data_IF_657219208815
#
_entry.id   IF_657219208815
#
_cell.length_a   1.000
_cell.length_b   1.000
_cell.length_c   1.000
_cell.angle_alpha   90.00
_cell.angle_beta   90.00
_cell.angle_gamma   90.00
#
_symmetry.space_group_name_H-M   'P 1'
#
loop_
_entity.id
_entity.type
_entity.pdbx_description
1 polymer ?
#
# COMPACT_ATOMS: atom_id res chain seq x y z
N UNK A 1 26.57 22.38 41.26
CA UNK A 1 26.56 22.72 39.59
C UNK A 1 26.68 20.88 38.70
N UNK A 2 26.54 19.77 39.81
CA UNK A 2 26.43 18.49 38.98
C UNK A 2 25.08 18.29 38.45
N UNK A 3 24.26 18.46 39.12
CA UNK A 3 22.73 18.07 38.53
C UNK A 3 22.52 19.00 37.12
N UNK A 4 22.85 20.24 36.69
CA UNK A 4 23.13 20.57 35.27
C UNK A 4 23.50 19.48 34.43
N UNK A 5 24.80 19.37 34.75
CA UNK A 5 25.71 18.18 33.74
C UNK A 5 25.07 16.82 33.61
N UNK A 6 24.16 16.10 34.80
CA UNK A 6 23.78 14.54 34.62
C UNK A 6 22.26 15.12 33.73
N UNK A 7 22.28 16.27 33.98
CA UNK A 7 20.80 16.09 32.78
C UNK A 7 20.85 16.90 31.57
N UNK A 8 21.86 17.20 31.34
CA UNK A 8 22.79 17.95 29.97
C UNK A 8 23.03 16.84 29.62
N UNK A 9 23.79 15.42 30.37
CA UNK A 9 23.24 14.38 29.72
C UNK A 9 22.86 13.47 29.36
N UNK A 10 21.74 13.72 29.93
CA UNK A 10 20.09 13.19 29.42
C UNK A 10 19.57 13.33 28.23
N UNK A 11 20.35 14.50 27.77
CA UNK A 11 20.19 14.94 26.61
C UNK A 11 21.02 14.65 25.57
N UNK A 12 22.17 13.55 25.75
CA UNK A 12 23.62 13.45 25.32
C UNK A 12 22.94 13.03 23.93
N UNK A 13 23.82 13.59 22.77
CA UNK A 13 23.75 13.11 21.40
C UNK A 13 23.85 11.43 21.26
N UNK A 14 24.38 10.61 22.01
CA UNK A 14 23.87 8.51 21.93
C UNK A 14 22.50 9.20 22.33
N UNK A 15 21.27 10.07 23.30
CA UNK A 15 19.92 9.05 23.11
C UNK A 15 19.51 9.47 21.66
N UNK A 16 20.06 11.36 21.29
CA UNK A 16 19.34 11.53 20.01
C UNK A 16 19.97 10.20 18.56
N UNK A 17 20.91 9.85 18.52
CA UNK A 17 21.86 8.89 17.79
C UNK A 17 20.92 7.04 17.80
N UNK A 18 20.20 7.03 19.02
CA UNK A 18 19.54 5.92 19.31
C UNK A 18 18.49 6.62 19.43
N UNK A 19 18.11 7.42 19.12
CA UNK A 19 15.91 7.97 18.49
C UNK A 19 15.74 8.24 17.63
N UNK A 20 16.99 8.96 16.71
CA UNK A 20 16.72 9.25 15.34
C UNK A 20 17.96 8.25 14.17
N UNK A 21 17.77 7.29 14.20
CA UNK A 21 18.57 6.32 13.08
C UNK A 21 18.94 6.56 11.82
N UNK A 22 18.70 8.18 11.58
CA UNK A 22 18.84 8.73 10.57
C UNK A 22 20.01 9.22 10.56
N UNK A 23 20.45 9.83 11.80
CA UNK A 23 22.27 10.64 12.22
C UNK A 23 22.85 9.46 11.84
N UNK A 24 22.87 8.00 11.95
CA UNK A 24 23.47 6.77 11.69
C UNK A 24 23.93 6.68 10.14
N UNK A 25 22.75 6.40 9.60
CA UNK A 25 22.59 6.14 8.07
C UNK A 25 23.22 7.49 7.14
N UNK A 26 23.11 8.69 7.54
CA UNK A 26 23.13 9.11 6.11
C UNK A 26 24.68 9.63 6.70
N UNK A 27 25.71 9.76 7.51
CA UNK A 27 27.14 9.18 7.84
C UNK A 27 27.82 8.94 6.71
N UNK A 28 27.53 7.48 6.39
CA UNK A 28 28.03 6.93 5.61
C UNK A 28 27.45 6.54 3.96
N UNK A 29 26.53 8.06 3.55
CA UNK A 29 25.84 8.09 2.39
C UNK A 29 26.48 8.61 1.02
N UNK A 30 26.69 7.49 -0.04
CA UNK A 30 27.56 8.09 -0.95
C UNK A 30 26.57 8.09 -2.59
N UNK A 31 26.73 9.04 -3.40
CA UNK A 31 25.99 9.38 -4.57
C UNK A 31 26.31 8.14 -4.98
N UNK A 32 27.01 7.36 -5.03
CA UNK A 32 26.37 6.04 -6.29
C UNK A 32 25.43 5.23 -5.29
N UNK A 33 25.29 5.73 -3.98
CA UNK A 33 23.66 4.82 -3.40
C UNK A 33 22.61 6.06 -3.76
N UNK A 34 22.73 7.15 -3.90
CA UNK A 34 21.71 8.07 -4.19
C UNK A 34 20.87 7.77 -5.19
N UNK A 35 21.90 7.49 -6.38
CA UNK A 35 21.51 6.78 -7.88
C UNK A 35 20.98 5.67 -7.52
N UNK A 36 21.44 4.87 -6.78
CA UNK A 36 20.49 3.30 -6.73
C UNK A 36 19.42 3.70 -6.13
N UNK A 37 19.53 4.38 -4.90
CA UNK A 37 17.70 4.54 -4.26
C UNK A 37 16.50 5.79 -5.13
N UNK A 38 17.77 6.16 -6.10
CA UNK A 38 16.35 6.98 -6.59
C UNK A 38 15.68 6.53 -7.70
N UNK A 39 16.34 5.40 -8.60
CA UNK A 39 16.13 4.69 -9.24
C UNK A 39 14.79 3.55 -8.76
N UNK A 40 15.48 2.83 -7.40
CA UNK A 40 14.37 2.29 -7.12
C UNK A 40 12.96 2.76 -6.34
N UNK A 41 13.44 3.96 -5.93
CA UNK A 41 12.59 4.86 -5.48
C UNK A 41 11.54 5.53 -6.26
N UNK A 42 11.97 5.47 -7.26
CA UNK A 42 10.89 6.17 -8.49
C UNK A 42 9.99 4.61 -8.87
N UNK A 43 10.76 3.30 -8.84
CA UNK A 43 10.30 2.00 -9.20
C UNK A 43 8.96 1.83 -8.42
N UNK A 44 9.43 2.02 -7.12
CA UNK A 44 8.52 1.63 -5.84
C UNK A 44 7.43 2.47 -6.08
N UNK A 45 7.86 4.31 -6.49
CA UNK A 45 6.56 4.71 -6.13
C UNK A 45 6.05 5.03 -7.45
N UNK A 46 6.21 4.66 -8.65
CA UNK A 46 5.27 4.40 -9.97
C UNK A 46 4.35 3.11 -9.78
N UNK A 47 4.69 2.04 -8.55
CA UNK A 47 3.79 1.09 -7.92
C UNK A 47 3.05 1.15 -6.75
N UNK A 48 3.46 1.75 -6.23
CA UNK A 48 2.34 2.39 -4.96
C UNK A 48 1.15 3.22 -5.70
N UNK A 49 1.47 4.00 -6.69
CA UNK A 49 0.18 4.94 -7.14
C UNK A 49 -0.96 4.14 -7.44
N UNK A 50 -0.95 3.30 -8.23
CA UNK A 50 -1.91 2.30 -8.76
C UNK A 50 -2.48 1.18 -7.72
N UNK A 51 -1.79 1.16 -6.38
CA UNK A 51 -2.35 0.58 -5.69
C UNK A 51 -2.73 0.89 -4.80
N UNK A 52 -2.43 1.88 -4.11
CA UNK A 52 -2.93 3.13 -3.04
C UNK A 52 -4.55 3.16 -3.73
N UNK A 53 -4.34 3.50 -4.88
CA UNK A 53 -5.81 3.99 -5.41
C UNK A 53 -7.00 2.71 -5.18
N UNK A 54 -6.56 1.02 -6.05
CA UNK A 54 -7.29 0.39 -5.29
C UNK A 54 -7.50 -0.12 -4.00
N UNK A 55 -6.60 -0.19 -3.41
CA UNK A 55 -6.94 -0.02 -1.86
C UNK A 55 -7.63 0.67 -0.93
N UNK A 56 -7.61 2.10 -1.38
CA UNK A 56 -8.80 3.11 -1.08
C UNK A 56 -10.20 2.36 -1.26
N UNK A 57 -10.34 2.24 -2.70
CA UNK A 57 -11.28 1.38 -3.48
C UNK A 57 -12.05 0.49 -3.04
N UNK A 58 -11.38 -0.37 -2.15
CA UNK A 58 -11.51 -2.10 -0.99
C UNK A 58 -11.80 -1.32 0.06
N UNK A 59 -11.41 -0.22 0.90
CA UNK A 59 -11.74 0.56 2.11
C UNK A 59 -13.72 1.24 1.86
N UNK A 60 -13.79 1.27 0.46
CA UNK A 60 -14.95 1.62 0.06
C UNK A 60 -14.86 3.70 0.30
N UNK A 61 -13.70 4.10 0.34
CA UNK A 61 -13.17 5.35 0.22
C UNK A 61 -13.13 5.87 -1.40
N UNK A 62 -12.65 7.08 -1.52
CA UNK A 62 -12.92 7.80 -2.84
C UNK A 62 -11.17 7.17 -3.28
N UNK A 63 -10.81 7.14 -4.16
CA UNK A 63 -9.31 6.65 -4.44
C UNK A 63 -8.35 7.51 -4.03
N UNK A 64 -8.51 9.13 -4.32
CA UNK A 64 -7.55 10.10 -3.46
C UNK A 64 -7.14 9.76 -1.74
N UNK A 65 -8.24 9.38 -0.94
CA UNK A 65 -7.60 8.81 0.29
C UNK A 65 -6.47 7.71 0.17
N UNK A 66 -6.47 7.18 -0.74
CA UNK A 66 -5.84 6.13 -0.76
C UNK A 66 -3.95 6.67 -1.47
N UNK A 67 -4.07 7.76 -2.15
CA UNK A 67 -2.52 8.67 -2.46
C UNK A 67 -2.15 9.49 -0.86
N UNK A 68 -3.28 10.17 -0.32
CA UNK A 68 -3.44 10.70 0.91
C UNK A 68 -2.56 10.03 1.82
N UNK A 69 -3.00 8.81 2.28
CA UNK A 69 -2.57 7.79 2.75
C UNK A 69 -1.24 7.14 2.93
N UNK A 70 -0.46 7.00 1.35
CA UNK A 70 0.84 6.40 0.99
C UNK A 70 2.14 7.47 1.04
N UNK A 71 1.85 8.82 1.28
CA UNK A 71 3.03 9.50 1.45
C UNK A 71 3.82 9.87 2.95
N UNK A 72 3.01 10.47 3.84
CA UNK A 72 3.35 11.09 4.59
C UNK A 72 3.96 9.97 6.06
N UNK A 73 3.53 8.81 6.06
CA UNK A 73 4.07 7.64 6.74
C UNK A 73 5.69 7.31 6.62
N UNK A 74 5.73 7.43 5.02
CA UNK A 74 6.99 7.17 4.35
C UNK A 74 8.20 8.15 4.90
N UNK A 75 7.62 9.78 4.74
CA UNK A 75 8.51 10.61 5.44
C UNK A 75 8.85 10.44 7.35
N UNK A 76 7.68 10.16 7.60
CA UNK A 76 7.67 10.08 9.03
C UNK A 76 8.83 8.98 9.32
N UNK A 77 9.08 7.84 8.49
CA UNK A 77 9.77 6.52 8.90
C UNK A 77 10.88 6.72 8.23
N UNK A 78 11.17 7.57 6.80
CA UNK A 78 12.72 8.09 7.21
C UNK A 78 13.30 8.76 7.84
N UNK A 79 12.93 9.70 8.52
CA UNK A 79 13.11 9.84 9.98
C UNK A 79 13.41 9.15 10.67
N UNK A 80 12.63 8.47 11.35
CA UNK A 80 12.11 7.30 12.96
C UNK A 80 13.04 6.21 13.05
N UNK A 81 12.63 5.66 11.12
CA UNK A 81 12.75 4.34 11.09
C UNK A 81 14.07 3.76 11.28
N UNK A 82 14.06 2.36 11.46
CA UNK A 82 15.53 1.41 11.94
C UNK A 82 15.90 0.76 10.75
N UNK A 83 14.75 0.58 9.71
CA UNK A 83 15.38 -0.27 8.53
C UNK A 83 14.93 1.03 7.00
N UNK A 84 16.41 0.87 6.51
CA UNK A 84 16.26 1.88 5.58
C UNK A 84 15.87 1.19 4.41
N UNK A 85 15.28 -0.02 3.96
CA UNK A 85 15.11 -0.70 3.25
C UNK A 85 13.64 -1.13 2.88
N UNK A 86 12.68 -0.33 4.20
CA UNK A 86 11.13 -0.49 4.32
C UNK A 86 10.25 0.15 3.47
N UNK A 87 9.34 -0.20 2.68
CA UNK A 87 8.79 1.08 2.26
C UNK A 87 7.53 0.90 3.40
N UNK A 88 6.43 2.38 4.02
CA UNK A 88 5.45 1.77 4.74
C UNK A 88 4.42 2.79 3.52
N UNK A 89 2.89 1.94 3.57
CA UNK A 89 1.92 2.71 2.81
C UNK A 89 0.27 1.51 3.23
N UNK A 90 -0.20 2.13 2.31
CA UNK A 90 -1.60 1.15 2.74
C UNK A 90 -1.48 -0.48 2.56
N UNK A 91 -1.86 -1.22 2.99
CA UNK A 91 -1.70 -2.80 2.85
C UNK A 91 -2.96 -2.98 2.64
N UNK A 92 -3.24 -3.83 1.80
CA UNK A 92 -5.09 -4.79 1.78
C UNK A 92 -5.78 -4.78 3.22
N UNK A 93 -4.77 -5.13 4.03
CA UNK A 93 -5.41 -6.02 5.07
C UNK A 93 -5.90 -5.07 6.06
N UNK A 94 -5.03 -3.96 5.69
CA UNK A 94 -5.77 -2.66 6.86
C UNK A 94 -7.22 -2.34 5.87
N UNK A 95 -6.83 -1.77 4.86
CA UNK A 95 -7.96 -1.69 3.86
C UNK A 95 -9.68 -2.40 3.90
N UNK A 96 -9.60 -3.72 4.34
CA UNK A 96 -10.31 -4.44 4.63
C UNK A 96 -10.97 -4.82 5.60
N UNK A 97 -9.93 -4.07 6.77
CA UNK A 97 -10.07 -4.01 8.49
C UNK A 97 -11.28 -2.75 8.35
N UNK A 98 -10.96 -1.37 7.77
CA UNK A 98 -11.31 -0.55 7.92
C UNK A 98 -12.40 -0.55 6.51
N UNK A 99 -13.16 -1.26 6.19
CA UNK A 99 -13.84 -1.42 4.77
C UNK A 99 -15.40 -1.19 5.61
N UNK A 100 -15.94 -1.81 6.91
CA UNK A 100 -16.68 -2.46 7.43
C UNK A 100 -17.60 -0.57 8.36
N UNK A 101 -16.13 -0.20 8.65
CA UNK A 101 -16.64 1.51 9.29
C UNK A 101 -17.13 2.69 8.19
N UNK A 102 -16.57 2.53 7.12
CA UNK A 102 -16.49 3.57 6.28
C UNK A 102 -17.64 3.48 5.54
N UNK A 103 -17.99 1.92 5.50
CA UNK A 103 -19.73 1.88 4.53
C UNK A 103 -20.55 2.25 5.77
N UNK A 104 -20.14 2.82 6.61
CA UNK A 104 -21.40 3.44 7.85
C UNK A 104 -21.12 4.65 8.14
N UNK A 105 -19.89 5.19 8.22
CA UNK A 105 -19.62 6.66 8.56
C UNK A 105 -18.60 7.68 7.80
N UNK A 106 -18.47 6.46 6.46
CA UNK A 106 -17.86 7.14 4.96
C UNK A 106 -15.96 7.55 5.94
N UNK A 107 -15.51 9.18 5.33
CA UNK A 107 -14.00 9.01 5.15
C UNK A 107 -13.70 9.29 6.97
N UNK A 108 -14.81 10.00 7.41
CA UNK A 108 -14.50 10.53 8.74
C UNK A 108 -14.01 9.21 9.46
N UNK A 109 -15.18 8.23 9.59
CA UNK A 109 -14.80 7.14 10.52
C UNK A 109 -13.30 6.77 10.12
N UNK A 110 -13.02 6.15 8.59
CA UNK A 110 -11.42 5.96 8.38
C UNK A 110 -10.08 6.94 8.93
N UNK A 111 -10.54 8.28 9.29
CA UNK A 111 -9.92 9.43 10.00
C UNK A 111 -9.62 9.02 10.96
N UNK A 112 -10.85 8.95 12.34
CA UNK A 112 -10.47 8.73 13.25
C UNK A 112 -10.12 7.83 13.90
N UNK A 113 -10.29 6.51 13.07
CA UNK A 113 -9.59 5.29 13.25
C UNK A 113 -8.04 5.39 13.02
N UNK A 114 -8.00 5.87 12.26
CA UNK A 114 -6.54 5.69 11.95
C UNK A 114 -5.37 6.84 12.77
N UNK A 115 -6.25 8.27 13.75
CA UNK A 115 -5.99 8.93 14.80
C UNK A 115 -6.13 8.49 15.68
N UNK A 116 -6.79 7.46 16.15
CA UNK A 116 -6.90 6.61 17.28
C UNK A 116 -6.30 5.54 17.30
N UNK A 117 -6.10 4.78 16.21
CA UNK A 117 -4.61 3.66 15.99
C UNK A 117 -3.58 4.17 16.24
N UNK A 118 -3.18 5.81 15.66
CA UNK A 118 -1.91 6.41 16.12
C UNK A 118 -1.77 6.41 17.45
N UNK A 119 -2.85 6.78 18.49
CA UNK A 119 -2.71 7.07 19.78
C UNK A 119 -2.99 5.63 20.87
N UNK A 120 -3.11 4.82 20.11
CA UNK A 120 -2.61 3.78 20.86
C UNK A 120 -1.08 3.26 20.39
N UNK A 121 -0.92 3.24 19.26
CA UNK A 121 0.36 3.12 18.92
C UNK A 121 1.66 4.04 19.97
N UNK A 122 1.35 5.40 19.97
CA UNK A 122 2.05 5.79 20.92
C UNK A 122 2.20 5.54 22.29
N UNK A 123 0.96 5.18 22.67
CA UNK A 123 0.86 4.59 24.18
C UNK A 123 1.71 3.45 24.22
N UNK A 124 1.38 2.66 23.17
CA UNK A 124 1.90 1.22 23.48
C UNK A 124 3.34 0.83 22.99
N UNK A 125 4.05 2.54 22.68
CA UNK A 125 5.69 2.55 22.11
C UNK A 125 5.83 3.41 23.86
N UNK A 126 5.37 3.75 24.12
CA UNK A 126 5.55 4.31 25.46
C UNK A 126 5.61 3.29 27.08
N UNK A 127 4.72 2.33 26.80
CA UNK A 127 5.01 1.26 27.83
C UNK A 127 5.53 0.10 27.24
N UNK A 128 6.69 0.39 25.50
CA UNK A 128 7.41 -0.50 25.13
C UNK A 128 6.82 -1.44 25.05
N UNK A 129 5.56 -1.87 24.31
CA UNK A 129 4.52 -2.90 24.24
C UNK A 129 5.30 -4.00 23.18
N UNK A 130 6.33 -3.08 22.54
CA UNK A 130 6.68 -3.72 21.55
C UNK A 130 7.50 -5.36 21.34
N UNK A 131 7.76 -5.80 22.89
CA UNK A 131 8.39 -6.85 23.37
C UNK A 131 6.96 -8.02 23.24
N UNK A 132 6.01 -7.81 23.43
CA UNK A 132 4.85 -8.76 23.25
C UNK A 132 4.68 -9.29 21.87
N UNK A 133 5.74 -8.39 20.62
CA UNK A 133 5.61 -9.02 19.32
C UNK A 133 6.34 -10.66 19.00
N UNK A 134 7.24 -10.24 20.44
CA UNK A 134 8.47 -11.53 20.54
C UNK A 134 7.65 -13.13 21.19
N UNK A 135 6.52 -12.41 21.65
CA UNK A 135 5.68 -13.55 21.88
C UNK A 135 4.47 -14.06 21.30
N UNK A 136 4.67 -13.76 19.57
CA UNK A 136 4.07 -13.95 18.93
C UNK A 136 4.78 -15.21 18.00
N UNK A 137 4.20 -16.29 18.34
CA UNK A 137 4.96 -17.51 17.56
C UNK A 137 4.59 -17.81 16.12
N UNK A 138 5.80 -18.45 15.16
CA UNK A 138 5.87 -18.17 14.04
C UNK A 138 4.53 -19.04 13.46
N UNK A 139 4.19 -20.15 13.98
CA UNK A 139 2.85 -20.40 13.54
C UNK A 139 1.82 -20.08 12.87
N UNK A 140 1.52 -18.33 14.01
CA UNK A 140 0.23 -17.71 14.38
C UNK A 140 0.65 -16.63 12.97
N UNK A 141 1.62 -16.27 13.08
CA UNK A 141 2.16 -15.09 11.67
C UNK A 141 2.13 -15.74 10.58
N UNK A 142 2.37 -17.10 10.36
CA UNK A 142 2.24 -17.89 8.96
C UNK A 142 0.75 -18.50 8.65
N UNK A 143 -0.07 -18.66 10.01
CA UNK A 143 -1.89 -18.51 9.84
C UNK A 143 -2.35 -17.30 9.50
N UNK A 144 -1.40 -15.93 10.15
CA UNK A 144 -2.81 -14.76 9.91
C UNK A 144 -1.66 -14.19 8.37
N UNK A 145 -0.86 -14.48 7.80
CA UNK A 145 0.00 -14.01 6.63
C UNK A 145 -0.77 -14.97 5.37
N UNK A 146 -0.98 -16.14 5.89
CA UNK A 146 -1.88 -16.94 4.47
C UNK A 146 -3.21 -16.75 4.65
N UNK A 147 -3.76 -16.04 5.75
CA UNK A 147 -5.21 -16.42 5.86
C UNK A 147 -5.63 -14.41 5.32
N UNK A 148 -4.50 -13.44 5.66
CA UNK A 148 -4.49 -12.32 4.52
C UNK A 148 -4.41 -12.01 3.18
N UNK A 149 -3.52 -12.78 2.65
CA UNK A 149 -3.46 -13.55 0.98
C UNK A 149 -4.55 -14.31 0.74
N UNK A 150 -5.46 -14.74 1.28
CA UNK A 150 -6.44 -15.60 0.81
C UNK A 150 -7.66 -14.52 1.04
N UNK A 151 -8.03 -13.52 1.47
CA UNK A 151 -8.56 -12.61 1.69
C UNK A 151 -8.53 -11.29 0.56
N UNK A 152 -7.19 -10.74 0.25
CA UNK A 152 -6.71 -9.87 -0.31
C UNK A 152 -7.11 -10.43 -2.07
N UNK A 153 -6.66 -11.68 -2.30
CA UNK A 153 -7.20 -12.50 -3.63
C UNK A 153 -8.61 -12.47 -3.57
N UNK A 154 -9.68 -12.80 -2.44
CA UNK A 154 -10.70 -12.67 -2.64
C UNK A 154 -11.55 -11.46 -2.67
N UNK A 155 -10.73 -10.42 -2.49
CA UNK A 155 -11.13 -9.12 -2.69
C UNK A 155 -10.72 -8.14 -4.06
N UNK A 156 -9.79 -9.08 -4.72
CA UNK A 156 -9.45 -8.75 -6.24
C UNK A 156 -10.44 -9.44 -6.92
N UNK A 157 -11.40 -10.62 -6.55
CA UNK A 157 -12.28 -11.45 -7.45
C UNK A 157 -13.69 -10.33 -8.15
N UNK A 158 -13.79 -9.08 -7.62
CA UNK A 158 -14.75 -8.07 -7.95
C UNK A 158 -14.47 -7.33 -8.87
N UNK A 159 -13.05 -6.56 -8.04
CA UNK A 159 -12.72 -5.83 -9.69
C UNK A 159 -12.19 -6.74 -11.43
N UNK A 160 -11.87 -7.64 -10.86
CA UNK A 160 -11.35 -8.78 -12.35
C UNK A 160 -12.93 -9.37 -12.77
N UNK A 161 -13.69 -9.26 -12.16
CA UNK A 161 -15.20 -9.73 -12.94
C UNK A 161 -16.19 -8.92 -13.73
N UNK A 162 -15.03 -6.92 -13.11
CA UNK A 162 -16.05 -5.87 -13.48
C UNK A 162 -16.83 -5.41 -12.88
N UNK A 163 -17.64 -6.30 -11.31
CA UNK A 163 -18.91 -6.30 -10.56
C UNK A 163 -18.79 -5.22 -9.73
N UNK A 164 -19.43 -4.48 -9.96
CA UNK A 164 -20.06 -3.17 -9.00
C UNK A 164 -20.65 -3.57 -7.74
N UNK A 165 -20.18 -4.27 -7.22
CA UNK A 165 -21.25 -4.29 -5.56
C UNK A 165 -20.75 -4.28 -4.54
N UNK A 166 -21.30 -3.23 -3.64
CA UNK A 166 -21.28 -3.20 -2.29
C UNK A 166 -21.45 -4.15 -1.15
N UNK A 167 -19.59 -4.32 -0.80
CA UNK A 167 -19.56 -5.46 0.28
C UNK A 167 -19.20 -5.19 1.41
N UNK A 168 -19.63 -5.65 2.37
CA UNK A 168 -19.37 -5.10 4.28
C UNK A 168 -18.50 -6.51 4.61
N UNK A 169 -17.48 -6.69 3.57
CA UNK A 169 -16.57 -7.80 4.35
C UNK A 169 -16.07 -9.12 3.50
N UNK A 170 -14.72 -9.58 3.73
CA UNK A 170 -14.16 -10.52 2.74
C UNK A 170 -15.34 -11.75 2.89
N UNK A 171 -16.26 -12.11 3.59
CA UNK A 171 -17.41 -13.14 3.74
C UNK A 171 -18.22 -12.89 2.67
N UNK A 172 -18.71 -11.61 3.06
CA UNK A 172 -19.57 -11.03 1.99
C UNK A 172 -19.43 -10.99 0.48
N UNK A 173 -18.30 -10.92 0.17
CA UNK A 173 -17.52 -10.55 -1.27
C UNK A 173 -17.33 -11.86 -1.58
N UNK A 174 -17.31 -13.07 -0.82
CA UNK A 174 -17.16 -14.47 -1.33
C UNK A 174 -18.91 -14.61 -2.23
N UNK A 175 -19.77 -14.27 -0.93
CA UNK A 175 -21.50 -15.27 -1.32
C UNK A 175 -21.84 -13.80 -2.40
N UNK A 176 -21.47 -12.70 -2.55
CA UNK A 176 -21.79 -11.99 -3.34
C UNK A 176 -20.92 -12.08 -4.79
N UNK A 177 -19.96 -12.36 -4.90
CA UNK A 177 -19.30 -12.57 -6.28
C UNK A 177 -19.91 -14.29 -6.81
N UNK A 178 -20.50 -14.91 -5.83
CA UNK A 178 -21.30 -16.01 -6.04
C UNK A 178 -22.27 -16.44 -6.90
N UNK A 179 -23.33 -15.45 -6.11
CA UNK A 179 -24.86 -15.27 -6.47
C UNK A 179 -24.72 -14.32 -8.08
N UNK A 180 -23.77 -13.68 -8.28
CA UNK A 180 -23.69 -12.41 -9.01
C UNK A 180 -22.50 -13.25 -10.17
N UNK A 181 -22.53 -14.06 -10.57
CA UNK A 181 -21.09 -14.53 -11.33
C UNK A 181 -21.84 -14.85 -12.70
N UNK A 182 -22.98 -14.54 -12.97
CA UNK A 182 -23.34 -14.30 -14.70
C UNK A 182 -23.73 -13.05 -14.96
N UNK A 183 -23.54 -11.86 -14.24
CA UNK A 183 -23.60 -10.47 -14.12
C UNK A 183 -22.02 -9.78 -14.68
N UNK A 184 -21.19 -10.27 -14.88
CA UNK A 184 -20.21 -10.23 -15.49
C UNK A 184 -19.59 -9.60 -16.99
N UNK A 185 -18.63 -8.76 -16.68
CA UNK A 185 -18.12 -8.00 -17.93
C UNK A 185 -17.01 -8.55 -18.58
N UNK A 186 -17.53 -9.53 -19.57
CA UNK A 186 -16.43 -9.94 -19.77
C UNK A 186 -14.80 -9.52 -20.36
N UNK A 187 -15.35 -8.10 -21.23
CA UNK A 187 -14.10 -7.39 -21.33
C UNK A 187 -13.12 -7.11 -19.91
N UNK A 188 -13.68 -6.66 -18.70
CA UNK A 188 -12.80 -6.42 -17.65
C UNK A 188 -12.20 -7.88 -17.48
N UNK A 189 -12.74 -9.03 -17.36
CA UNK A 189 -12.16 -10.09 -16.77
C UNK A 189 -10.99 -11.02 -17.79
N UNK A 190 -11.01 -10.28 -19.49
CA UNK A 190 -10.20 -10.62 -20.78
C UNK A 190 -8.92 -9.75 -20.28
N UNK A 191 -9.42 -8.73 -20.12
CA UNK A 191 -7.89 -7.39 -20.31
C UNK A 191 -7.58 -7.94 -18.34
N UNK A 192 -7.93 -8.54 -17.32
CA UNK A 192 -7.48 -8.62 -16.12
C UNK A 192 -6.52 -9.92 -16.78
N UNK A 193 -7.20 -10.87 -17.20
CA UNK A 193 -6.25 -12.36 -17.58
C UNK A 193 -5.49 -11.84 -18.21
N UNK A 194 -5.02 -11.05 -19.59
CA UNK A 194 -4.30 -10.33 -20.35
C UNK A 194 -3.13 -9.90 -19.27
N UNK A 195 -3.25 -8.87 -18.24
CA UNK A 195 -2.62 -8.44 -17.44
C UNK A 195 -1.70 -9.29 -16.74
N UNK A 196 -2.22 -10.16 -15.71
CA UNK A 196 -1.88 -11.56 -14.99
C UNK A 196 -1.04 -12.45 -15.90
N UNK A 197 -1.52 -12.77 -17.15
CA UNK A 197 -0.16 -13.18 -17.97
C UNK A 197 0.80 -12.60 -18.49
N UNK A 198 0.50 -11.30 -18.84
CA UNK A 198 1.84 -10.06 -19.08
C UNK A 198 2.66 -10.20 -18.08
N UNK A 199 2.51 -10.16 -16.36
CA UNK A 199 3.15 -9.61 -15.59
C UNK A 199 3.78 -11.26 -15.40
N UNK A 200 2.86 -12.12 -15.35
CA UNK A 200 4.20 -13.68 -15.21
C UNK A 200 4.82 -13.90 -16.26
N UNK A 201 4.26 -13.37 -17.66
CA UNK A 201 5.72 -13.98 -18.28
C UNK A 201 6.63 -12.38 -18.70
N UNK A 202 6.74 -11.41 -17.53
CA UNK A 202 7.50 -10.46 -17.31
C UNK A 202 8.47 -11.12 -16.13
N UNK A 203 8.07 -11.64 -15.52
CA UNK A 203 8.62 -12.14 -14.05
C UNK A 203 9.15 -13.67 -14.05
N UNK A 204 8.88 -14.21 -15.91
CA UNK A 204 10.20 -15.62 -16.14
C UNK A 204 10.98 -15.13 -17.13
N UNK A 205 10.94 -13.57 -17.35
CA UNK A 205 12.09 -13.59 -18.60
C UNK A 205 13.51 -13.47 -18.09
N UNK A 206 13.41 -12.66 -17.12
CA UNK A 206 14.61 -12.92 -16.19
C UNK A 206 15.54 -14.01 -15.69
N UNK A 207 14.28 -15.00 -15.39
CA UNK A 207 14.83 -15.93 -14.86
C UNK A 207 14.88 -17.26 -15.96
N UNK A 208 15.14 -16.79 -17.31
CA UNK A 208 15.09 -17.86 -18.35
C UNK A 208 16.63 -18.14 -18.46
N UNK A 209 17.52 -19.07 -18.44
CA UNK A 209 18.27 -19.59 -18.71
C UNK A 209 19.17 -18.99 -19.71
N UNK A 210 19.83 -18.11 -19.86
CA UNK A 210 20.04 -17.59 -21.65
C UNK A 210 21.02 -19.04 -22.20
N UNK A 211 20.75 -19.60 -23.11
CA UNK A 211 21.29 -20.76 -23.79
C UNK A 211 22.96 -19.75 -24.01
N UNK A 212 23.99 -20.44 -23.79
CA UNK A 212 25.19 -19.73 -24.40
C UNK A 212 25.85 -18.41 -23.27
N UNK A 213 26.17 -18.99 -22.23
CA UNK A 213 26.79 -18.61 -21.22
C UNK A 213 28.33 -19.40 -21.55
N UNK A 214 28.50 -18.96 -22.77
CA UNK A 214 30.42 -19.47 -23.06
C UNK A 214 31.33 -18.14 -22.83
N UNK A 215 31.78 -18.35 -22.13
CA UNK A 215 32.82 -17.14 -21.62
C UNK A 215 33.75 -16.64 -22.29
N UNK A 216 33.63 -16.64 -24.22
CA UNK A 216 34.53 -16.41 -25.26
C UNK A 216 33.67 -15.82 -26.14
N UNK A 217 32.89 -15.13 -25.71
CA UNK A 217 32.40 -13.94 -27.06
C UNK A 217 31.14 -13.64 -26.41
N UNK A 218 30.94 -13.02 -25.66
CA UNK A 218 30.37 -11.79 -25.37
C UNK A 218 30.16 -10.30 -26.12
N UNK A 219 29.09 -10.69 -27.16
CA UNK A 219 28.81 -9.62 -27.89
C UNK A 219 27.62 -8.40 -27.15
N UNK A 220 28.32 -7.33 -27.39
CA UNK A 220 27.92 -5.87 -27.00
C UNK A 220 26.25 -6.30 -26.83
N UNK A 221 25.52 -6.90 -27.74
CA UNK A 221 23.93 -7.05 -27.73
C UNK A 221 23.75 -7.89 -26.69
N UNK A 222 24.67 -8.56 -26.66
CA UNK A 222 23.67 -9.93 -25.64
C UNK A 222 23.50 -9.20 -24.20
N UNK A 223 24.73 -8.47 -24.08
CA UNK A 223 24.81 -8.12 -22.49
C UNK A 223 23.76 -6.76 -22.48
N UNK A 224 23.22 -5.89 -23.55
CA UNK A 224 22.59 -4.82 -23.82
C UNK A 224 20.99 -5.63 -23.75
N UNK A 225 20.74 -6.46 -24.26
CA UNK A 225 19.39 -7.27 -23.62
C UNK A 225 19.45 -7.72 -22.45
N UNK A 226 20.37 -8.47 -22.02
CA UNK A 226 20.29 -8.93 -20.45
C UNK A 226 20.05 -7.67 -19.74
N UNK A 227 20.68 -6.61 -19.73
CA UNK A 227 20.34 -5.54 -18.91
C UNK A 227 18.88 -5.19 -18.99
N UNK A 228 18.14 -4.91 -21.01
CA UNK A 228 17.29 -4.44 -20.59
C UNK A 228 16.04 -5.45 -19.85
N UNK A 229 16.11 -6.71 -20.36
CA UNK A 229 15.26 -7.50 -19.65
C UNK A 229 15.32 -7.16 -17.86
N UNK A 230 16.37 -7.15 -17.45
CA UNK A 230 16.58 -7.15 -15.81
C UNK A 230 15.48 -5.79 -15.20
N UNK A 231 15.99 -4.30 -16.28
CA UNK A 231 15.31 -3.54 -16.25
C UNK A 231 13.38 -3.78 -16.06
N UNK A 232 13.29 -4.26 -17.33
CA UNK A 232 11.53 -4.30 -17.46
C UNK A 232 11.46 -5.60 -16.62
N UNK A 233 12.21 -6.34 -15.87
CA UNK A 233 11.07 -7.55 -14.70
C UNK A 233 10.73 -6.90 -13.58
N UNK A 234 12.22 -5.45 -12.93
CA UNK A 234 11.57 -4.88 -12.12
C UNK A 234 11.01 -3.53 -12.36
N UNK A 235 10.59 -3.15 -13.48
CA UNK A 235 9.63 -1.98 -13.49
C UNK A 235 8.10 -3.06 -14.11
N UNK A 236 7.88 -4.09 -14.19
CA UNK A 236 7.10 -4.98 -15.00
C UNK A 236 5.49 -4.57 -13.98
N UNK A 237 5.41 -3.94 -12.85
CA UNK A 237 4.18 -3.89 -12.37
C UNK A 237 3.47 -2.30 -12.76
N UNK A 238 4.80 -1.56 -12.74
CA UNK A 238 4.45 -0.37 -13.30
C UNK A 238 4.23 0.15 -14.90
N UNK A 239 4.93 -1.11 -15.62
CA UNK A 239 4.61 -1.30 -16.65
C UNK A 239 3.33 -1.72 -17.72
N UNK A 240 2.90 -2.50 -17.39
CA UNK A 240 1.77 -3.22 -17.13
C UNK A 240 0.36 -2.16 -16.80
N UNK A 241 0.73 -1.23 -15.51
CA UNK A 241 -0.68 -0.65 -15.15
C UNK A 241 -0.70 0.74 -16.67
N UNK A 242 0.48 1.06 -16.76
CA UNK A 242 0.85 2.62 -17.81
C UNK A 242 0.53 1.63 -19.28
N UNK A 243 0.65 0.59 -19.61
CA UNK A 243 0.41 -0.02 -20.88
C UNK A 243 -0.96 -0.34 -20.61
N UNK A 244 -2.21 -0.49 -19.65
CA UNK A 244 -3.16 -1.25 -19.71
C UNK A 244 -4.01 0.33 -19.81
N UNK A 245 -3.60 1.52 -18.84
CA UNK A 245 -4.25 2.38 -18.77
C UNK A 245 -4.72 3.08 -20.31
N UNK A 246 -3.48 3.24 -20.76
CA UNK A 246 -3.03 3.70 -22.72
C UNK A 246 -4.10 2.61 -23.19
N UNK A 247 -4.02 1.48 -23.42
CA UNK A 247 -5.23 0.62 -23.90
C UNK A 247 -6.74 1.41 -23.56
N UNK A 248 -6.70 1.29 -22.05
CA UNK A 248 -7.89 1.82 -22.00
C UNK A 248 -8.13 3.00 -22.31
N UNK A 249 -7.75 4.19 -22.50
CA UNK A 249 -7.68 5.34 -23.06
C UNK A 249 -7.87 5.67 -24.07
N UNK A 250 -7.40 4.84 -25.74
CA UNK A 250 -7.54 4.51 -26.90
C UNK A 250 -8.73 4.01 -27.10
N UNK A 251 -9.77 3.44 -25.96
CA UNK A 251 -10.73 2.45 -26.29
C UNK A 251 -11.76 3.59 -25.91
N UNK A 252 -11.71 4.57 -25.22
CA UNK A 252 -12.36 5.42 -24.55
C UNK A 252 -13.52 6.20 -25.58
N UNK A 253 -14.31 5.85 -26.15
CA UNK A 253 -15.55 5.60 -27.32
C UNK A 253 -16.55 6.21 -26.65
N UNK A 254 -17.80 5.97 -27.32
CA UNK A 254 -19.16 5.80 -27.19
C UNK A 254 -19.59 4.82 -26.12
N UNK A 255 -18.90 3.48 -26.42
CA UNK A 255 -19.14 2.79 -25.46
C UNK A 255 -18.14 2.26 -24.77
N UNK A 256 -18.33 2.91 -23.29
CA UNK A 256 -17.26 2.75 -22.51
C UNK A 256 -17.13 1.11 -21.64
N UNK A 257 -16.61 0.21 -22.30
CA UNK A 257 -15.84 -1.02 -22.51
C UNK A 257 -15.46 -1.42 -20.82
N UNK A 258 -14.80 -1.04 -20.31
CA UNK A 258 -14.51 -1.39 -19.09
C UNK A 258 -14.65 -0.43 -17.95
N UNK A 259 -14.66 -1.06 -16.69
CA UNK A 259 -14.73 -0.32 -14.96
C UNK A 259 -13.61 0.79 -14.80
N UNK A 260 -14.02 1.59 -15.14
CA UNK A 260 -12.95 3.18 -15.08
C UNK A 260 -12.77 2.94 -13.53
N UNK A 261 -11.44 4.25 -13.34
CA UNK A 261 -11.79 4.31 -11.54
C UNK A 261 -12.12 5.63 -11.19
N UNK A 262 -12.56 6.21 -12.51
CA UNK A 262 -13.55 7.36 -12.08
C UNK A 262 -12.85 8.88 -11.73
N UNK A 263 -13.18 9.59 -12.06
CA UNK A 263 -12.09 11.49 -11.36
C UNK A 263 -11.47 11.16 -10.55
N UNK A 264 -10.54 11.54 -9.95
CA UNK A 264 -9.78 11.46 -8.79
C UNK A 264 -9.73 13.25 -8.79
N UNK A 265 -9.86 13.31 -7.70
CA UNK A 265 -9.88 14.84 -7.64
C UNK A 265 -8.16 15.41 -7.50
N UNK A 266 -7.84 16.31 -8.05
CA UNK A 266 -6.59 16.66 -7.71
C UNK A 266 -6.31 17.90 -6.72
N UNK A 267 -5.17 17.49 -5.66
CA UNK A 267 -5.15 18.76 -4.74
C UNK A 267 -4.74 17.73 -2.98
N UNK A 268 -3.61 18.03 -2.84
CA UNK A 268 -3.13 18.17 -1.56
C UNK A 268 -4.38 18.55 -0.54
N UNK A 269 -4.91 17.66 0.36
CA UNK A 269 -5.80 17.87 1.32
C UNK A 269 -5.34 19.06 2.11
N UNK A 270 -6.38 19.91 2.90
CA UNK A 270 -6.00 21.01 3.92
C UNK A 270 -5.51 20.38 5.18
N UNK A 271 -4.42 20.46 5.74
CA UNK A 271 -4.33 19.95 6.79
C UNK A 271 -5.54 20.48 8.03
N UNK A 272 -6.34 19.43 8.25
CA UNK A 272 -7.53 19.38 9.52
C UNK A 272 -7.45 18.79 10.49
N UNK A 273 -7.68 19.01 11.59
CA UNK A 273 -7.61 18.16 12.68
C UNK A 273 -8.65 17.49 12.52
N UNK A 274 -9.05 16.08 13.07
CA UNK A 274 -9.88 14.98 12.72
C UNK A 274 -11.27 15.54 13.48
N UNK A 275 -12.16 14.73 12.47
CA UNK A 275 -13.66 15.52 12.69
C UNK A 275 -13.98 14.43 14.08
N UNK A 276 -14.22 15.37 15.23
CA UNK A 276 -14.74 14.45 16.10
C UNK A 276 -15.68 14.32 16.26
N UNK A 277 -17.12 14.49 15.53
CA UNK A 277 -18.23 14.79 15.59
C UNK A 277 -18.52 14.45 13.81
N UNK A 278 -19.53 13.55 13.71
CA UNK A 278 -20.46 13.11 12.20
C UNK A 278 -21.44 13.11 12.33
N UNK A 279 -22.38 13.41 11.30
CA UNK A 279 -23.52 13.94 11.33
C UNK A 279 -23.77 12.79 10.09
N UNK A 280 -24.14 11.35 10.34
CA UNK A 280 -24.68 10.89 9.18
C UNK A 280 -26.77 10.70 9.11
N UNK A 281 -26.94 11.04 8.41
CA UNK A 281 -28.77 11.30 8.23
C UNK A 281 -28.94 12.81 9.54
N UNK A 282 -29.56 12.43 9.98
CA UNK A 282 -30.28 13.18 11.29
C UNK A 282 -29.74 13.18 12.60
N UNK A 283 -28.55 12.04 12.77
CA UNK A 283 -28.40 11.88 13.98
C UNK A 283 -26.56 12.45 13.96
N UNK A 284 -26.47 12.98 14.92
CA UNK A 284 -24.61 13.34 15.43
C UNK A 284 -24.40 12.72 15.70
N UNK A 285 -23.35 11.99 15.59
CA UNK A 285 -22.43 10.83 16.72
C UNK A 285 -21.30 11.61 16.60
N UNK A 286 -21.53 12.03 18.16
CA UNK A 286 -19.98 12.18 18.73
C UNK A 286 -19.11 11.12 18.48
N UNK A 287 -17.44 11.86 19.14
CA UNK A 287 -16.64 11.27 19.23
C UNK A 287 -16.29 9.52 20.25
N UNK A 288 -17.34 9.71 21.64
CA UNK A 288 -17.76 8.40 22.39
C UNK A 288 -18.54 7.88 21.36
N UNK A 289 -19.85 8.26 20.63
CA UNK A 289 -20.33 6.88 19.85
C UNK A 289 -19.73 6.35 18.91
N UNK A 290 -18.88 6.89 18.10
CA UNK A 290 -18.36 6.07 16.90
C UNK A 290 -17.11 5.56 17.94
N UNK A 291 -16.39 5.93 18.70
CA UNK A 291 -15.33 4.80 19.14
C UNK A 291 -16.28 3.84 19.73
N UNK A 292 -17.42 3.76 20.17
CA UNK A 292 -18.23 2.88 20.95
C UNK A 292 -18.06 2.20 19.87
N UNK A 293 -19.21 2.23 18.71
CA UNK A 293 -19.48 1.44 17.47
C UNK A 293 -18.32 0.85 16.59
N UNK A 294 -17.28 1.59 16.89
CA UNK A 294 -15.48 0.87 16.65
C UNK A 294 -15.80 0.00 17.17
N UNK A 295 -15.42 -0.32 18.44
CA UNK A 295 -14.95 -0.92 19.07
C UNK A 295 -15.90 -2.25 19.66
N UNK A 296 -17.40 -2.04 19.23
CA UNK A 296 -18.59 -3.29 19.20
C UNK A 296 -18.23 -4.39 18.61
#
# INVERSE_FOLDING_TARGET
MDNKKKLSNLLSIDMVKKRLPITRWIQGYNVHTFVSDMVAGFTVGLMLIPQALAYAMMAGLPPNYGLYAGWPGCFVYCLLGTSKELNIGPTVILNLMVAPYTARGGPAYAILLCFTSGIIQLISALFNLGFLINFISQPVINGFTTAAVVQGTLAQLKPLLGLKLKTSGSSDILVKVLTNIMDFRWQDLILGLICIATLTFIKILPRFPWPCTNKQSNSKGQNAIKTLFFYLGNGRNALVVILSSLFAAALDGDQQPFTLTGYVEAGIPMAAVPPFSVTIGNETLGFTDIMADIGS
#
